data_IF_216723938643
#
_entry.id   IF_216723938643
#
_cell.length_a   1.000
_cell.length_b   1.000
_cell.length_c   1.000
_cell.angle_alpha   90.00
_cell.angle_beta   90.00
_cell.angle_gamma   90.00
#
_symmetry.space_group_name_H-M   'P 1'
#
loop_
_entity.id
_entity.type
_entity.pdbx_description
1 polymer ?
#
# COMPACT_ATOMS: atom_id res chain seq x y z
N UNK A 1 27.30 -31.76 4.84
CA UNK A 1 27.80 -30.53 5.48
C UNK A 1 26.91 -29.14 5.75
N UNK A 2 25.54 -29.53 5.71
CA UNK A 2 25.12 -28.85 6.49
C UNK A 2 24.46 -28.75 8.18
N UNK A 3 24.67 -29.93 8.67
CA UNK A 3 24.37 -29.91 9.72
C UNK A 3 26.31 -29.45 10.79
N UNK A 4 27.09 -29.25 10.33
CA UNK A 4 28.15 -28.64 10.94
C UNK A 4 29.00 -27.42 11.70
N UNK A 5 27.48 -26.80 10.04
CA UNK A 5 27.39 -25.57 10.35
C UNK A 5 26.36 -25.10 11.43
N UNK A 6 25.48 -25.69 11.51
CA UNK A 6 24.52 -25.31 12.42
C UNK A 6 25.03 -25.51 13.90
N UNK A 7 25.70 -26.31 14.21
CA UNK A 7 26.27 -27.35 15.67
C UNK A 7 27.20 -26.03 15.54
N UNK A 8 28.19 -24.99 15.10
CA UNK A 8 28.98 -24.26 15.17
C UNK A 8 28.19 -22.82 15.42
N UNK A 9 27.40 -22.05 14.62
CA UNK A 9 26.64 -21.33 14.99
C UNK A 9 25.48 -21.36 15.51
N UNK A 10 25.19 -22.27 16.59
CA UNK A 10 24.66 -22.19 18.17
C UNK A 10 25.80 -22.11 19.16
N UNK A 11 26.75 -22.55 19.20
CA UNK A 11 28.15 -22.27 20.10
C UNK A 11 28.73 -20.78 20.02
N UNK A 12 28.38 -20.26 18.53
CA UNK A 12 29.00 -18.58 18.71
C UNK A 12 28.10 -17.49 19.45
N UNK A 13 26.62 -18.24 19.30
CA UNK A 13 25.62 -17.05 19.83
C UNK A 13 25.70 -17.43 21.65
N UNK A 14 26.30 -18.79 22.25
CA UNK A 14 25.93 -18.98 22.85
C UNK A 14 27.50 -18.03 23.77
N UNK A 15 28.54 -18.33 23.20
CA UNK A 15 29.66 -17.41 23.43
C UNK A 15 29.62 -15.83 23.28
N UNK A 16 28.47 -15.40 22.55
CA UNK A 16 28.20 -13.89 22.57
C UNK A 16 27.43 -13.45 23.88
N UNK A 17 26.67 -14.06 24.17
CA UNK A 17 25.57 -13.94 25.44
C UNK A 17 26.37 -13.95 27.23
N UNK A 18 27.41 -14.83 27.04
CA UNK A 18 28.49 -14.83 27.93
C UNK A 18 29.00 -13.61 27.82
N UNK A 19 29.68 -12.85 26.66
CA UNK A 19 30.65 -11.89 26.94
C UNK A 19 29.25 -10.15 26.73
N UNK A 20 28.15 -10.27 26.76
CA UNK A 20 27.82 -9.11 27.32
C UNK A 20 27.60 -9.44 28.85
N UNK A 21 27.24 -10.75 29.21
CA UNK A 21 27.15 -10.07 30.91
C UNK A 21 28.09 -9.37 31.71
N UNK A 22 29.41 -9.82 31.22
CA UNK A 22 30.51 -9.27 32.05
C UNK A 22 30.57 -8.03 31.95
N UNK A 23 30.22 -7.35 30.84
CA UNK A 23 30.33 -5.78 30.73
C UNK A 23 29.20 -4.67 31.23
N UNK A 24 27.65 -5.50 31.64
CA UNK A 24 26.98 -4.69 32.35
C UNK A 24 27.75 -4.15 33.85
N UNK A 25 28.12 -4.49 34.80
CA UNK A 25 28.41 -4.29 35.64
C UNK A 25 29.69 -3.42 36.05
N UNK A 26 29.15 -2.21 35.23
CA UNK A 26 30.34 -1.22 35.80
C UNK A 26 29.60 0.54 35.18
N UNK A 27 29.54 0.98 36.27
CA UNK A 27 28.95 2.59 36.23
C UNK A 27 27.61 2.70 37.11
N UNK A 28 28.02 3.22 38.36
CA UNK A 28 27.44 4.10 39.03
C UNK A 28 28.27 4.67 40.75
N UNK A 29 28.89 5.67 40.40
CA UNK A 29 29.01 7.07 41.02
C UNK A 29 29.70 6.85 42.29
N UNK A 30 30.57 7.47 42.07
CA UNK A 30 31.66 7.90 43.38
C UNK A 30 30.58 8.59 44.59
N UNK A 31 30.90 9.22 45.91
CA UNK A 31 31.56 10.33 46.40
C UNK A 31 30.88 10.19 47.57
N UNK A 32 31.98 9.59 48.86
CA UNK A 32 32.34 10.93 50.27
C UNK A 32 33.24 10.11 51.19
N UNK A 33 33.92 10.61 51.61
CA UNK A 33 34.97 10.30 52.60
C UNK A 33 34.79 11.29 53.98
N UNK A 34 35.47 10.98 54.90
CA UNK A 34 36.41 10.19 55.52
C UNK A 34 36.31 9.25 56.60
N UNK A 35 37.29 8.95 57.22
CA UNK A 35 37.75 8.70 58.98
C UNK A 35 37.84 7.34 59.17
N UNK A 36 38.56 6.49 59.48
CA UNK A 36 39.58 6.20 60.67
C UNK A 36 39.34 5.43 61.81
N UNK A 37 40.07 3.83 61.74
CA UNK A 37 40.68 3.08 62.67
C UNK A 37 40.19 1.54 63.12
N UNK A 38 41.49 0.89 63.13
CA UNK A 38 41.45 -0.15 63.53
C UNK A 38 41.05 -1.79 62.96
N UNK A 39 41.97 -2.95 62.84
CA UNK A 39 41.76 -4.23 62.56
C UNK A 39 41.66 -4.56 63.70
N UNK A 40 41.19 -6.07 64.35
CA UNK A 40 41.40 -6.94 63.47
C UNK A 40 40.32 -7.63 63.08
N UNK A 41 40.30 -9.24 62.11
CA UNK A 41 39.77 -10.09 61.80
C UNK A 41 38.22 -10.14 62.51
N UNK A 42 37.32 -9.97 61.58
CA UNK A 42 36.14 -10.73 61.56
C UNK A 42 36.69 -11.64 60.54
N UNK A 43 36.11 -13.34 60.68
CA UNK A 43 35.72 -14.27 59.88
C UNK A 43 34.39 -13.86 59.71
N UNK A 44 34.40 -12.97 58.64
CA UNK A 44 33.17 -13.27 57.72
C UNK A 44 32.82 -14.26 57.02
N UNK A 45 32.80 -15.42 57.86
CA UNK A 45 31.65 -16.62 57.04
C UNK A 45 30.42 -16.00 56.34
N UNK A 46 31.59 -16.46 54.98
CA UNK A 46 30.65 -15.89 54.22
C UNK A 46 28.90 -17.39 53.23
N UNK A 47 28.66 -17.87 55.03
CA UNK A 47 27.63 -18.42 54.97
C UNK A 47 26.88 -18.24 53.99
N UNK A 48 26.71 -18.19 52.90
CA UNK A 48 25.94 -18.34 51.86
C UNK A 48 25.18 -19.82 52.07
N UNK A 49 23.96 -19.72 52.36
CA UNK A 49 23.21 -20.67 52.33
C UNK A 49 23.50 -22.00 51.37
N UNK A 50 24.40 -22.97 51.16
CA UNK A 50 24.62 -23.95 50.65
C UNK A 50 23.38 -24.64 49.69
N UNK A 51 22.93 -23.66 48.61
CA UNK A 51 21.98 -23.86 47.81
C UNK A 51 22.62 -25.16 47.14
N UNK A 52 21.18 -26.39 47.24
CA UNK A 52 21.41 -27.34 46.95
C UNK A 52 21.98 -27.75 45.58
N UNK A 53 22.84 -28.07 45.06
CA UNK A 53 23.00 -27.97 43.54
C UNK A 53 22.56 -28.72 42.51
N UNK A 54 21.54 -29.89 43.47
CA UNK A 54 20.31 -30.44 42.85
C UNK A 54 19.16 -29.26 42.60
N UNK A 55 18.75 -28.40 43.29
CA UNK A 55 17.78 -27.98 42.89
C UNK A 55 18.08 -26.88 42.11
N UNK A 56 19.49 -26.08 41.61
CA UNK A 56 19.92 -25.54 40.53
C UNK A 56 19.83 -26.00 39.25
N UNK A 57 20.28 -27.41 39.37
CA UNK A 57 20.34 -28.31 38.20
C UNK A 57 19.03 -28.34 37.69
N UNK A 58 17.75 -28.53 38.75
CA UNK A 58 16.19 -28.69 38.46
C UNK A 58 15.88 -27.60 37.84
N UNK A 59 16.19 -26.72 38.24
CA UNK A 59 15.84 -25.23 38.05
C UNK A 59 16.18 -24.70 36.19
N UNK A 60 17.77 -24.93 36.03
CA UNK A 60 18.50 -24.98 34.82
C UNK A 60 17.60 -25.88 34.05
N UNK A 61 17.33 -27.14 34.16
CA UNK A 61 16.64 -28.15 33.35
C UNK A 61 15.18 -27.74 32.87
N UNK A 62 14.43 -27.12 34.07
CA UNK A 62 12.90 -26.42 33.57
C UNK A 62 13.20 -25.02 32.57
N UNK A 63 14.05 -24.37 33.50
CA UNK A 63 14.38 -23.38 31.97
C UNK A 63 15.01 -23.55 31.08
N UNK A 64 15.73 -24.71 30.61
CA UNK A 64 16.48 -25.06 29.09
C UNK A 64 14.87 -26.06 28.65
N UNK A 65 14.17 -26.88 29.35
CA UNK A 65 12.63 -26.76 28.60
C UNK A 65 11.62 -26.12 28.05
N UNK A 66 11.91 -24.86 28.78
CA UNK A 66 10.92 -23.57 28.74
C UNK A 66 11.42 -23.17 27.18
N UNK A 67 12.63 -22.75 27.63
CA UNK A 67 13.65 -22.23 26.41
C UNK A 67 13.15 -23.05 25.06
N UNK A 68 13.61 -24.48 24.92
CA UNK A 68 13.34 -25.36 23.77
C UNK A 68 12.04 -25.16 23.22
N UNK A 69 11.01 -25.06 23.75
CA UNK A 69 9.61 -24.54 23.43
C UNK A 69 9.23 -23.58 23.14
N UNK A 70 9.84 -21.95 23.87
CA UNK A 70 9.57 -21.20 22.89
C UNK A 70 10.64 -20.80 21.61
N UNK A 71 12.00 -21.64 21.44
CA UNK A 71 12.59 -21.53 20.20
C UNK A 71 11.38 -22.00 19.30
N UNK A 72 11.60 -23.31 19.45
CA UNK A 72 10.48 -24.01 18.65
C UNK A 72 9.49 -23.51 17.67
N UNK A 73 8.50 -22.06 18.91
CA UNK A 73 7.29 -21.45 18.26
C UNK A 73 7.80 -20.12 17.49
N UNK A 74 9.36 -19.92 17.74
CA UNK A 74 9.94 -18.30 17.11
C UNK A 74 10.13 -19.18 15.38
N UNK A 75 10.32 -20.02 15.60
CA UNK A 75 10.77 -21.18 13.87
C UNK A 75 9.55 -21.01 13.58
N UNK A 76 8.57 -21.69 13.91
CA UNK A 76 7.01 -21.75 13.47
C UNK A 76 6.59 -20.59 12.68
N UNK A 77 6.63 -19.59 13.84
CA UNK A 77 6.39 -18.31 13.52
C UNK A 77 7.19 -17.61 12.05
N UNK A 78 8.64 -17.64 12.75
CA UNK A 78 9.68 -17.13 11.36
C UNK A 78 9.34 -17.67 9.88
N UNK A 79 8.54 -19.03 10.17
CA UNK A 79 7.90 -19.87 8.78
C UNK A 79 6.92 -19.44 8.03
N UNK A 80 5.89 -19.14 9.41
CA UNK A 80 4.93 -18.55 8.81
C UNK A 80 5.08 -17.00 8.05
N UNK A 81 5.59 -16.02 9.03
CA UNK A 81 6.06 -14.81 8.18
C UNK A 81 6.64 -14.78 6.77
N UNK A 82 7.38 -16.34 7.02
CA UNK A 82 8.15 -15.72 5.44
C UNK A 82 7.40 -16.89 4.45
N UNK A 83 6.07 -17.62 4.64
CA UNK A 83 5.08 -17.51 3.90
C UNK A 83 3.87 -16.92 3.17
N UNK A 84 3.72 -15.81 4.28
CA UNK A 84 2.47 -14.48 4.67
C UNK A 84 3.35 -13.49 3.66
N UNK A 85 4.77 -13.12 3.36
CA UNK A 85 5.44 -12.49 2.59
C UNK A 85 5.30 -12.89 1.22
N UNK A 86 5.91 -14.09 0.94
CA UNK A 86 5.78 -14.49 -0.12
C UNK A 86 3.94 -13.88 -0.70
N UNK A 87 3.02 -14.96 -0.44
CA UNK A 87 2.04 -14.46 -0.24
C UNK A 87 1.54 -13.14 -0.94
N UNK A 88 1.89 -12.08 0.00
CA UNK A 88 1.55 -10.71 -0.12
C UNK A 88 2.22 -10.67 -1.42
N UNK A 89 3.61 -11.04 -1.73
CA UNK A 89 4.30 -10.73 -3.39
C UNK A 89 3.72 -11.41 -4.66
N UNK A 90 3.12 -12.91 -4.27
CA UNK A 90 2.83 -13.41 -5.10
C UNK A 90 0.99 -12.50 -6.04
N UNK A 91 0.59 -11.92 -4.45
CA UNK A 91 -0.84 -11.23 -4.90
C UNK A 91 -0.19 -9.65 -5.33
N UNK A 92 0.51 -9.03 -5.35
CA UNK A 92 1.20 -7.39 -5.44
C UNK A 92 1.49 -8.03 -7.22
N UNK A 93 2.08 -8.71 -7.39
CA UNK A 93 2.49 -9.37 -9.01
C UNK A 93 0.71 -9.39 -9.77
N UNK A 94 -0.02 -10.16 -9.39
CA UNK A 94 -0.76 -10.23 -10.04
C UNK A 94 -1.81 -8.54 -9.99
N UNK A 95 -1.70 -8.18 -8.84
CA UNK A 95 -2.28 -6.78 -8.94
C UNK A 95 -1.75 -5.62 -10.46
N UNK A 96 -0.51 -5.75 -10.18
CA UNK A 96 0.55 -5.14 -10.68
C UNK A 96 0.20 -5.54 -12.80
N UNK A 97 0.23 -6.88 -12.11
CA UNK A 97 -0.20 -7.29 -14.10
C UNK A 97 -1.61 -6.99 -14.51
N UNK A 98 -2.75 -6.90 -13.66
CA UNK A 98 -4.16 -6.06 -14.29
C UNK A 98 -4.09 -4.91 -14.22
N UNK A 99 -3.54 -4.39 -13.25
CA UNK A 99 -3.60 -2.89 -13.94
C UNK A 99 -2.54 -2.37 -14.88
N UNK A 100 -1.36 -2.87 -15.67
CA UNK A 100 -0.71 -2.57 -16.66
C UNK A 100 -1.53 -3.49 -17.86
N UNK A 101 -1.85 -4.70 -17.74
CA UNK A 101 -2.57 -4.83 -18.66
C UNK A 101 -4.34 -4.40 -19.42
N UNK A 102 -4.64 -3.92 -17.89
CA UNK A 102 -6.36 -3.17 -18.21
C UNK A 102 -6.09 -1.96 -19.18
N UNK A 103 -6.80 -1.64 -20.36
CA UNK A 103 -6.57 -0.60 -20.92
C UNK A 103 -7.64 0.29 -20.28
N UNK A 104 -7.65 2.10 -20.00
CA UNK A 104 -8.32 3.32 -19.30
C UNK A 104 -9.79 2.50 -19.89
N UNK A 105 -10.98 2.43 -19.60
CA UNK A 105 -11.94 2.14 -19.89
C UNK A 105 -12.67 0.73 -19.78
N UNK A 106 -12.21 0.05 -19.41
CA UNK A 106 -12.40 -1.63 -19.52
C UNK A 106 -12.88 -1.54 -18.04
N UNK A 107 -12.82 -0.82 -16.96
CA UNK A 107 -13.84 -0.72 -15.60
C UNK A 107 -14.84 0.17 -15.84
N UNK A 108 -16.13 -0.46 -15.93
CA UNK A 108 -17.35 0.92 -15.45
C UNK A 108 -16.81 1.46 -14.39
N UNK A 109 -17.02 3.07 -14.62
CA UNK A 109 -16.80 3.90 -13.30
C UNK A 109 -17.65 3.99 -12.40
N UNK A 110 -17.80 3.55 -11.09
CA UNK A 110 -18.83 3.23 -10.07
C UNK A 110 -20.12 4.03 -9.97
N UNK A 111 -19.98 5.19 -10.60
CA UNK A 111 -20.86 6.54 -11.15
C UNK A 111 -21.49 6.07 -12.60
N UNK A 112 -20.66 5.35 -13.12
CA UNK A 112 -21.70 4.31 -14.32
C UNK A 112 -22.45 2.89 -13.61
N UNK A 113 -21.80 2.67 -12.97
CA UNK A 113 -22.63 1.23 -12.03
C UNK A 113 -24.21 1.45 -11.32
N UNK A 114 -23.43 2.37 -10.78
CA UNK A 114 -24.83 3.25 -9.98
C UNK A 114 -25.88 3.74 -10.90
N UNK A 115 -25.67 4.37 -12.17
CA UNK A 115 -26.65 4.86 -13.27
C UNK A 115 -27.19 3.56 -13.64
N UNK A 116 -26.24 2.54 -14.30
CA UNK A 116 -27.04 1.44 -14.69
C UNK A 116 -28.16 0.70 -14.03
N UNK A 117 -27.60 0.72 -12.60
CA UNK A 117 -28.53 -0.36 -11.56
C UNK A 117 -29.70 1.16 -11.46
N UNK A 118 -29.86 2.00 -11.42
CA UNK A 118 -30.91 2.90 -11.12
C UNK A 118 -31.48 2.78 -12.65
N UNK A 119 -30.87 3.37 -14.07
CA UNK A 119 -31.48 2.47 -14.90
C UNK A 119 -32.22 1.33 -14.95
N UNK A 120 -32.30 0.31 -14.38
CA UNK A 120 -32.15 -1.33 -14.59
C UNK A 120 -33.71 -1.21 -13.88
N UNK A 121 -33.95 -0.30 -12.63
CA UNK A 121 -35.21 -0.39 -11.50
C UNK A 121 -36.30 0.25 -12.65
N UNK A 122 -35.47 1.05 -12.80
CA UNK A 122 -36.80 2.10 -14.32
C UNK A 122 -37.59 1.42 -14.64
N UNK A 123 -37.14 -0.05 -15.31
CA UNK A 123 -37.91 -0.53 -16.60
C UNK A 123 -37.97 0.29 -17.92
N UNK A 124 -38.48 -0.26 -18.92
CA UNK A 124 -38.32 -0.23 -20.04
C UNK A 124 -37.73 -0.13 -20.83
N UNK A 125 -37.26 -0.48 -22.45
CA UNK A 125 -36.12 -0.80 -23.28
C UNK A 125 -34.85 -0.06 -23.09
N UNK A 126 -34.91 1.35 -22.26
CA UNK A 126 -33.25 1.41 -21.83
C UNK A 126 -32.37 0.39 -20.46
N UNK A 127 -33.77 0.14 -19.33
CA UNK A 127 -33.85 -1.09 -18.70
C UNK A 127 -33.03 -2.50 -19.20
N UNK A 128 -33.55 -2.61 -20.42
CA UNK A 128 -33.20 -3.61 -21.08
C UNK A 128 -32.11 -3.62 -22.11
N UNK A 129 -31.31 -2.37 -22.91
CA UNK A 129 -30.51 -2.60 -23.39
C UNK A 129 -29.25 -2.20 -22.08
N UNK A 130 -28.95 -1.75 -20.98
CA UNK A 130 -28.07 -1.77 -20.25
C UNK A 130 -28.12 -3.05 -19.01
N UNK A 131 -29.41 -3.51 -19.18
CA UNK A 131 -29.36 -4.87 -18.25
C UNK A 131 -29.24 -5.96 -19.53
N UNK A 132 -28.27 -7.45 -19.41
CA UNK A 132 -28.49 -8.47 -20.37
C UNK A 132 -29.96 -9.37 -20.12
N UNK A 133 -30.56 -9.07 -19.22
CA UNK A 133 -31.86 -9.44 -18.97
C UNK A 133 -33.06 -8.94 -20.30
N UNK A 134 -33.61 -9.91 -21.10
CA UNK A 134 -34.50 -9.32 -21.75
C UNK A 134 -35.95 -8.97 -21.13
N UNK A 135 -35.67 -7.54 -20.53
CA UNK A 135 -37.28 -7.46 -19.13
C UNK A 135 -38.62 -7.16 -19.83
N UNK A 136 -38.01 -6.72 -21.72
CA UNK A 136 -39.31 -6.04 -22.12
C UNK A 136 -38.90 -6.66 -23.38
N UNK A 137 -40.69 -7.14 -24.20
CA UNK A 137 -40.71 -7.50 -25.17
C UNK A 137 -40.92 -6.55 -26.31
N UNK A 138 -40.56 -5.55 -26.03
CA UNK A 138 -40.56 -3.96 -26.58
C UNK A 138 -39.36 -3.92 -27.54
N UNK A 139 -37.96 -4.36 -26.82
CA UNK A 139 -36.76 -4.27 -27.30
C UNK A 139 -36.76 -5.08 -28.41
N UNK A 140 -37.06 -4.77 -29.76
CA UNK A 140 -36.92 -5.60 -30.87
C UNK A 140 -35.51 -5.37 -31.44
N UNK A 141 -35.38 -6.52 -31.99
CA UNK A 141 -34.30 -6.05 -33.21
C UNK A 141 -34.18 -4.85 -34.23
N UNK A 142 -35.30 -4.68 -34.77
CA UNK A 142 -35.42 -3.65 -35.77
C UNK A 142 -35.67 -2.52 -35.09
N UNK A 143 -36.50 -2.01 -33.78
CA UNK A 143 -36.26 -1.05 -32.60
C UNK A 143 -34.97 -0.66 -32.76
N UNK A 144 -34.31 -1.61 -32.02
CA UNK A 144 -32.65 -1.23 -32.08
C UNK A 144 -32.00 -1.01 -33.20
N UNK A 145 -32.12 -1.52 -34.64
CA UNK A 145 -31.59 -1.05 -35.59
C UNK A 145 -32.04 0.41 -36.26
N UNK A 146 -32.94 0.89 -36.13
CA UNK A 146 -34.02 2.40 -36.22
C UNK A 146 -33.39 3.13 -34.90
N UNK A 147 -33.15 2.78 -33.71
CA UNK A 147 -32.47 3.13 -32.70
C UNK A 147 -31.01 4.03 -33.16
N UNK A 148 -30.24 3.03 -33.90
CA UNK A 148 -28.86 3.28 -33.71
C UNK A 148 -28.76 4.10 -35.37
N UNK A 149 -29.84 4.08 -36.26
CA UNK A 149 -30.02 5.09 -37.64
C UNK A 149 -30.39 6.20 -37.21
N UNK A 150 -31.08 6.76 -36.06
CA UNK A 150 -31.58 7.75 -35.49
C UNK A 150 -29.74 8.77 -34.89
N UNK A 151 -29.52 7.85 -33.79
CA UNK A 151 -28.09 7.97 -32.97
C UNK A 151 -27.22 8.65 -34.02
N UNK A 152 -26.63 7.56 -35.20
CA UNK A 152 -26.09 7.84 -36.09
C UNK A 152 -26.10 9.28 -36.62
N UNK A 153 -26.99 9.46 -37.48
CA UNK A 153 -27.57 10.87 -37.75
C UNK A 153 -27.52 11.85 -37.34
N UNK A 154 -28.39 12.18 -36.14
CA UNK A 154 -28.01 13.01 -34.90
C UNK A 154 -26.60 13.17 -34.54
N UNK A 155 -25.53 12.38 -34.44
CA UNK A 155 -24.36 11.97 -34.41
C UNK A 155 -23.57 13.05 -35.48
N UNK A 156 -23.96 12.50 -37.00
CA UNK A 156 -23.03 13.56 -38.16
C UNK A 156 -23.99 14.66 -37.99
N UNK A 157 -24.85 15.30 -37.71
CA UNK A 157 -25.72 16.66 -37.64
C UNK A 157 -24.96 17.17 -36.59
N UNK A 158 -24.59 16.72 -35.76
CA UNK A 158 -23.99 17.46 -34.48
C UNK A 158 -22.74 17.75 -34.41
N UNK A 159 -22.07 16.50 -35.04
CA UNK A 159 -20.48 17.26 -35.70
C UNK A 159 -20.21 18.06 -36.94
N UNK A 160 -20.84 18.11 -37.78
CA UNK A 160 -21.27 18.86 -38.64
C UNK A 160 -21.55 20.52 -38.07
N UNK A 161 -22.29 20.29 -37.47
CA UNK A 161 -22.53 21.85 -36.60
C UNK A 161 -21.36 21.92 -35.88
N UNK A 162 -20.73 21.36 -35.04
CA UNK A 162 -19.82 21.96 -34.66
C UNK A 162 -18.34 21.96 -34.57
N UNK A 163 -18.26 21.60 -36.41
CA UNK A 163 -16.99 22.07 -36.91
C UNK A 163 -17.42 23.30 -37.54
N UNK A 164 -19.04 23.55 -37.73
CA UNK A 164 -19.32 25.18 -38.97
C UNK A 164 -18.90 25.74 -37.82
N UNK A 165 -19.58 25.89 -36.40
CA UNK A 165 -18.95 26.57 -35.23
C UNK A 165 -18.01 27.08 -34.62
N UNK A 166 -16.88 26.39 -35.14
CA UNK A 166 -15.41 26.33 -34.88
C UNK A 166 -14.74 26.27 -36.03
N UNK A 167 -14.96 26.84 -37.00
CA UNK A 167 -14.90 27.66 -38.56
C UNK A 167 -15.22 29.02 -38.15
N UNK A 168 -16.24 29.32 -37.64
CA UNK A 168 -17.05 30.50 -36.96
C UNK A 168 -16.27 31.79 -36.33
N UNK A 169 -16.01 30.52 -35.41
CA UNK A 169 -15.18 31.21 -34.00
C UNK A 169 -13.57 31.55 -34.75
N UNK A 170 -12.86 30.97 -35.81
CA UNK A 170 -11.61 31.40 -36.19
C UNK A 170 -11.64 32.50 -37.35
N UNK A 171 -13.19 32.29 -38.10
CA UNK A 171 -13.58 33.88 -38.69
C UNK A 171 -13.79 35.14 -37.82
N UNK A 172 -14.45 35.30 -36.61
CA UNK A 172 -14.43 35.94 -35.45
C UNK A 172 -13.57 36.12 -34.70
N UNK A 173 -12.32 35.31 -34.34
CA UNK A 173 -10.91 35.43 -34.10
C UNK A 173 -10.05 36.70 -35.28
N UNK A 174 -9.99 35.81 -36.17
CA UNK A 174 -9.50 36.67 -37.54
C UNK A 174 -9.75 38.07 -37.14
N UNK A 175 -11.27 38.46 -37.58
CA UNK A 175 -11.83 39.96 -37.38
C UNK A 175 -11.42 40.43 -36.34
N UNK A 176 -11.51 39.80 -35.64
CA UNK A 176 -11.13 40.72 -33.53
C UNK A 176 -9.37 41.25 -33.97
N UNK A 177 -8.37 40.28 -34.36
CA UNK A 177 -6.99 40.48 -34.61
C UNK A 177 -7.22 41.78 -35.82
N UNK A 178 -7.62 41.78 -36.89
CA UNK A 178 -7.52 42.96 -37.91
C UNK A 178 -7.96 44.24 -37.20
N UNK A 179 -9.27 44.40 -36.47
CA UNK A 179 -9.56 45.16 -35.91
C UNK A 179 -8.94 45.79 -34.59
N UNK A 180 -8.31 45.50 -33.64
CA UNK A 180 -7.38 45.43 -32.94
C UNK A 180 -6.19 45.89 -33.70
N UNK A 181 -5.33 45.75 -34.79
CA UNK A 181 -4.61 46.33 -35.74
C UNK A 181 -4.56 47.57 -36.14
N UNK A 182 -5.76 47.19 -36.86
CA UNK A 182 -6.87 48.89 -37.05
C UNK A 182 -6.74 49.92 -36.20
N UNK A 183 -7.40 49.48 -34.54
CA UNK A 183 -7.28 50.66 -33.59
C UNK A 183 -6.12 51.11 -33.44
N UNK A 184 -4.96 50.20 -33.42
CA UNK A 184 -3.33 50.25 -32.86
C UNK A 184 -2.73 51.53 -33.47
N UNK A 185 -3.20 51.36 -35.10
CA UNK A 185 -2.52 52.10 -36.11
C UNK A 185 -3.45 53.19 -36.17
N UNK A 186 -4.43 53.37 -35.93
CA UNK A 186 -5.41 54.54 -35.63
C UNK A 186 -5.31 55.26 -34.47
N UNK A 187 -4.55 54.29 -33.41
CA UNK A 187 -4.01 55.36 -31.93
C UNK A 187 -2.47 56.03 -32.27
N UNK A 188 -1.52 54.99 -32.64
CA UNK A 188 -0.24 55.84 -33.56
C UNK A 188 -0.84 57.27 -34.40
N UNK A 189 -1.19 57.00 -35.11
CA UNK A 189 -1.48 57.93 -36.05
C UNK A 189 -1.79 59.36 -35.67
N UNK A 190 -2.60 59.03 -34.62
CA UNK A 190 -3.39 60.31 -34.09
C UNK A 190 -2.10 61.12 -32.73
N UNK A 191 -1.38 59.96 -32.20
CA UNK A 191 -0.37 60.36 -31.32
C UNK A 191 0.76 61.17 -32.21
N UNK A 192 0.91 60.77 -33.43
CA UNK A 192 1.81 61.61 -34.42
C UNK A 192 1.20 62.59 -34.89
N UNK A 193 0.02 63.12 -34.69
CA UNK A 193 -0.68 64.75 -34.87
C UNK A 193 -0.55 65.49 -33.82
#
# INVERSE_FOLDING_TARGET
MGTLYRCAALTTRQAAELYCSLNARGSSTDDRSPENNSGPSVVVVDSFPEVDKAVLVERIVRLQKAHARKNEKIEFMEDHIKQLVEEIRKKTKIIQSYVLREESGALSSEASDFNKAHLSRRGGIMASLYTSHPADSGLTLDLSLEINRKLQALLEDTLLKNITLKENLQTLGAEIERLITQQHELEERLRRK
#
